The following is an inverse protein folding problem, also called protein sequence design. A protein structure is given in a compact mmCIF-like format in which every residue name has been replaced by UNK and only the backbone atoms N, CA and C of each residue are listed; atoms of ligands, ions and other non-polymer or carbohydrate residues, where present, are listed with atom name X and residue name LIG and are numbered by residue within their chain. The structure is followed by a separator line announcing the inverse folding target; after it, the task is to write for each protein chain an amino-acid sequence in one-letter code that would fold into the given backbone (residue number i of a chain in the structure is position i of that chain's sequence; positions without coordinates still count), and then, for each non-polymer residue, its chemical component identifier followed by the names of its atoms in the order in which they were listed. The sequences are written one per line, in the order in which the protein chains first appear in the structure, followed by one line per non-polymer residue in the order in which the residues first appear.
data_IF_066901117668
#
_entry.id   IF_066901117668
#
_cell.length_a   1.000
_cell.length_b   1.000
_cell.length_c   1.000
_cell.angle_alpha   90.00
_cell.angle_beta   90.00
_cell.angle_gamma   90.00
#
_symmetry.space_group_name_H-M   'P 1'
#
loop_
_entity.id
_entity.type
_entity.pdbx_description
1 polymer ?
#
# COMPACT_ATOMS: atom_id res chain seq x y z
N UNK A 1 -3.65 -15.33 -19.68
CA UNK A 1 -3.42 -13.86 -19.39
C UNK A 1 -2.26 -13.82 -19.94
N UNK A 2 -1.69 -12.53 -20.41
CA UNK A 2 -0.47 -12.19 -20.23
C UNK A 2 0.24 -11.44 -19.23
N UNK A 3 1.32 -11.18 -19.39
CA UNK A 3 2.31 -10.42 -18.10
C UNK A 3 1.77 -9.27 -18.18
N UNK A 4 1.20 -8.28 -19.41
CA UNK A 4 1.28 -6.63 -18.98
C UNK A 4 -0.32 -6.91 -19.42
N UNK A 5 -0.85 -7.75 -19.96
CA UNK A 5 -2.43 -7.93 -18.99
C UNK A 5 -2.45 -8.03 -17.15
N UNK A 6 -1.39 -8.36 -16.70
CA UNK A 6 -1.86 -9.16 -15.43
C UNK A 6 -0.83 -7.58 -14.42
N UNK A 7 -0.14 -7.09 -15.19
CA UNK A 7 0.47 -5.47 -14.69
C UNK A 7 -0.99 -4.53 -15.14
N UNK A 8 -1.65 -4.52 -15.75
CA UNK A 8 -2.66 -3.37 -15.56
C UNK A 8 -3.92 -4.06 -15.19
N UNK A 9 -4.05 -4.69 -14.98
CA UNK A 9 -5.23 -5.73 -14.16
C UNK A 9 -4.55 -5.56 -12.48
N UNK A 10 -3.72 -5.36 -12.47
CA UNK A 10 -2.88 -5.13 -10.55
C UNK A 10 -2.99 -3.69 -10.37
N UNK A 11 -2.79 -3.35 -11.53
CA UNK A 11 -2.19 -1.77 -11.42
C UNK A 11 -3.89 -0.57 -11.34
N UNK A 12 -5.08 -0.79 -12.05
CA UNK A 12 -5.98 -1.36 -12.22
C UNK A 12 -6.82 -1.22 -10.78
N UNK A 13 -6.90 -2.37 -9.93
CA UNK A 13 -7.26 -2.83 -8.50
C UNK A 13 -6.52 -1.92 -7.53
N UNK A 14 -5.43 -1.66 -7.53
CA UNK A 14 -5.16 -0.72 -7.15
C UNK A 14 -5.23 0.59 -7.58
N UNK A 15 -5.26 1.16 -7.85
CA UNK A 15 -5.68 2.83 -8.08
C UNK A 15 -7.77 2.75 -8.54
N UNK A 16 -8.42 1.62 -8.45
CA UNK A 16 -9.38 2.28 -8.08
C UNK A 16 -9.58 1.30 -6.23
N UNK A 17 -9.17 1.02 -5.47
CA UNK A 17 -9.23 0.31 -4.58
C UNK A 17 -9.42 1.95 -3.59
N UNK A 18 -10.44 1.82 -2.86
CA UNK A 18 -10.25 3.18 -1.47
C UNK A 18 -9.45 3.23 -0.57
N UNK A 19 -8.21 2.08 -0.19
CA UNK A 19 -7.42 2.58 0.56
C UNK A 19 -5.72 1.98 -0.16
N UNK A 20 -5.88 1.53 -1.52
CA UNK A 20 -4.17 1.70 -2.26
C UNK A 20 -4.27 0.07 -2.03
N UNK A 21 -5.08 -0.81 -1.64
CA UNK A 21 -5.09 -2.36 -1.31
C UNK A 21 -4.07 -3.33 -3.06
N UNK A 22 -3.90 -4.00 -2.36
CA UNK A 22 -3.20 -4.89 -3.13
C UNK A 22 -4.36 -5.94 -3.69
N UNK A 23 -4.58 -6.35 -5.39
CA UNK A 23 -5.03 -7.27 -6.00
C UNK A 23 -4.70 -8.83 -4.96
N UNK A 24 -6.03 -9.45 -5.08
CA UNK A 24 -5.32 -11.19 -4.11
C UNK A 24 -5.49 -11.93 -5.38
N UNK A 25 -4.64 -12.67 -5.13
CA UNK A 25 -4.00 -14.04 -5.82
C UNK A 25 -5.36 -14.55 -6.52
N UNK A 26 -6.31 -15.22 -5.28
CA UNK A 26 -7.27 -15.76 -5.25
C UNK A 26 -8.60 -15.22 -5.97
N UNK A 27 -8.38 -14.02 -6.55
CA UNK A 27 -9.45 -13.43 -7.25
C UNK A 27 -9.12 -13.99 -8.69
N UNK A 28 -8.23 -13.73 -9.39
CA UNK A 28 -7.34 -14.29 -10.32
C UNK A 28 -7.74 -15.90 -10.76
N UNK A 29 -7.81 -16.45 -9.22
CA UNK A 29 -7.87 -18.43 -9.85
C UNK A 29 -9.06 -18.59 -9.62
N UNK A 30 -10.16 -17.18 -8.87
CA UNK A 30 -11.76 -17.32 -9.01
C UNK A 30 -11.90 -17.18 -10.55
N UNK A 31 -11.67 -16.51 -11.15
CA UNK A 31 -11.33 -16.23 -12.67
C UNK A 31 -11.24 -17.43 -13.65
N UNK A 32 -10.75 -18.01 -12.73
CA UNK A 32 -10.31 -19.57 -13.54
C UNK A 32 -9.04 -19.59 -14.19
N UNK A 33 -8.22 -18.50 -14.13
CA UNK A 33 -6.85 -18.92 -14.07
C UNK A 33 -5.79 -19.78 -13.34
N UNK A 34 -4.72 -20.74 -14.24
CA UNK A 34 -4.01 -21.90 -13.72
C UNK A 34 -3.08 -20.81 -12.21
N UNK A 35 -2.50 -21.58 -11.18
CA UNK A 35 -1.95 -20.83 -10.32
C UNK A 35 -0.31 -21.16 -10.53
N UNK A 36 0.16 -22.60 -11.75
CA UNK A 36 1.53 -22.23 -11.72
C UNK A 36 2.10 -21.10 -12.65
N UNK A 37 0.66 -21.30 -14.24
CA UNK A 37 1.20 -19.82 -14.75
C UNK A 37 1.06 -18.67 -14.30
N UNK A 38 0.32 -18.65 -12.83
CA UNK A 38 -0.15 -17.17 -12.48
C UNK A 38 1.56 -16.94 -12.02
N UNK A 39 2.41 -17.86 -11.30
CA UNK A 39 3.15 -17.83 -10.22
C UNK A 39 4.01 -17.46 -10.91
N UNK A 40 4.64 -18.10 -12.23
CA UNK A 40 5.29 -17.67 -13.32
C UNK A 40 5.30 -16.82 -14.13
N UNK A 41 3.99 -15.73 -14.54
CA UNK A 41 3.91 -13.97 -14.71
C UNK A 41 4.13 -13.53 -13.65
N UNK A 42 4.26 -13.84 -12.72
CA UNK A 42 4.51 -12.63 -10.94
C UNK A 42 6.01 -12.57 -10.89
N UNK A 43 6.16 -14.27 -11.27
CA UNK A 43 7.63 -14.12 -10.96
C UNK A 43 8.52 -13.48 -11.86
N UNK A 44 8.15 -13.47 -12.86
CA UNK A 44 9.00 -12.50 -14.03
C UNK A 44 8.71 -10.55 -13.85
N UNK A 45 7.22 -10.77 -13.68
CA UNK A 45 7.06 -9.00 -13.54
C UNK A 45 8.05 -8.69 -12.23
N UNK A 46 8.21 -9.65 -10.76
CA UNK A 46 8.72 -8.98 -9.77
C UNK A 46 10.74 -8.99 -9.83
N UNK A 47 10.78 -9.85 -10.97
CA UNK A 47 12.44 -9.94 -11.07
C UNK A 47 12.47 -8.53 -11.81
N UNK A 48 11.46 -8.05 -13.22
CA UNK A 48 11.72 -6.92 -14.00
C UNK A 48 11.12 -6.01 -12.43
N UNK A 49 11.61 -5.82 -11.92
CA UNK A 49 10.84 -4.70 -10.50
C UNK A 49 9.64 -3.75 -10.64
N UNK A 50 8.44 -4.86 -11.55
CA UNK A 50 7.31 -4.10 -12.24
C UNK A 50 6.11 -4.37 -11.10
N UNK A 51 6.09 -5.54 -10.57
CA UNK A 51 4.98 -5.75 -9.49
C UNK A 51 5.61 -6.48 -8.59
N UNK A 52 4.90 -6.25 -7.03
CA UNK A 52 5.77 -6.64 -5.68
C UNK A 52 4.80 -8.04 -5.08
N UNK A 53 4.87 -8.02 -4.15
CA UNK A 53 3.65 -9.40 -3.37
C UNK A 53 3.83 -9.30 -2.31
N UNK A 54 2.51 -9.35 -1.09
CA UNK A 54 2.77 -9.43 -0.51
C UNK A 54 1.59 -11.14 0.67
N UNK A 55 2.42 -11.58 1.33
CA UNK A 55 1.97 -12.92 1.79
C UNK A 55 1.37 -12.33 3.12
N UNK A 56 0.44 -13.26 3.71
CA UNK A 56 -0.38 -13.49 5.04
C UNK A 56 1.04 -13.92 6.07
N UNK A 57 1.89 -14.93 5.39
CA UNK A 57 2.53 -15.65 6.37
C UNK A 57 3.96 -14.84 6.67
N UNK A 58 3.70 -13.08 5.97
CA UNK A 58 4.73 -12.56 6.35
C UNK A 58 4.23 -11.19 6.79
N UNK A 59 3.08 -11.24 6.64
CA UNK A 59 1.82 -9.66 7.04
C UNK A 59 0.57 -10.59 7.66
N UNK A 60 -0.06 -9.99 8.75
CA UNK A 60 -0.96 -10.32 9.49
C UNK A 60 -2.35 -9.94 8.41
N UNK A 61 -2.13 -8.79 7.52
CA UNK A 61 -3.06 -8.17 6.36
C UNK A 61 -2.11 -8.04 5.10
N UNK A 62 -2.55 -9.25 4.06
CA UNK A 62 -1.45 -9.07 2.47
C UNK A 62 -2.54 -7.97 1.61
N UNK A 63 -3.61 -7.72 2.16
CA UNK A 63 -4.72 -6.76 1.71
C UNK A 63 -4.34 -5.27 1.24
N UNK A 64 -3.29 -4.86 2.33
CA UNK A 64 -2.79 -3.50 2.89
C UNK A 64 -1.05 -4.20 2.68
N UNK A 65 -0.39 -2.98 2.05
CA UNK A 65 1.11 -2.76 2.54
C UNK A 65 1.28 -2.28 3.65
N UNK A 66 1.26 -2.87 4.67
CA UNK A 66 1.33 -2.91 5.90
C UNK A 66 2.73 -1.92 6.80
N UNK A 67 3.55 -2.71 5.97
CA UNK A 67 4.68 -2.58 6.02
C UNK A 67 6.06 -2.11 4.97
N UNK A 68 7.42 -1.69 5.32
CA UNK A 68 8.15 -0.93 4.57
C UNK A 68 8.54 -2.64 3.55
N UNK A 69 9.24 -2.54 2.21
CA UNK A 69 10.02 -3.75 1.77
C UNK A 69 10.35 -4.38 2.29
N UNK A 70 11.56 -3.28 2.79
CA UNK A 70 12.74 -3.77 3.48
C UNK A 70 13.04 -4.65 4.59
N UNK A 71 11.47 -4.54 5.00
CA UNK A 71 11.33 -5.91 6.25
C UNK A 71 10.79 -7.18 6.30
N UNK A 72 11.16 -7.37 4.47
CA UNK A 72 10.44 -9.01 3.60
C UNK A 72 11.89 -9.58 3.09
N UNK A 73 11.82 -11.28 3.67
CA UNK A 73 12.69 -11.67 2.52
C UNK A 73 12.52 -12.05 1.57
N UNK A 74 13.50 -12.09 0.70
CA UNK A 74 13.69 -12.45 -0.72
C UNK A 74 12.29 -12.74 -1.11
N UNK A 75 11.96 -12.63 -2.13
CA UNK A 75 11.17 -13.27 -2.99
C UNK A 75 11.22 -14.76 -3.16
N UNK A 76 12.24 -15.42 -4.14
CA UNK A 76 12.48 -16.81 -4.48
C UNK A 76 12.69 -17.57 -3.70
N UNK A 77 13.01 -17.41 -2.03
CA UNK A 77 12.91 -17.63 -0.48
C UNK A 77 10.86 -17.98 -0.67
N UNK A 78 10.50 -16.99 -0.53
CA UNK A 78 9.23 -16.16 0.11
C UNK A 78 8.13 -17.05 -0.95
N UNK A 79 8.51 -17.28 -2.08
CA UNK A 79 7.80 -17.56 -3.34
C UNK A 79 7.90 -19.27 -2.88
N UNK A 80 8.37 -19.59 -2.50
CA UNK A 80 8.71 -21.53 -2.30
C UNK A 80 8.22 -21.73 -0.75
N UNK A 81 8.32 -20.97 0.07
CA UNK A 81 7.60 -21.49 1.73
C UNK A 81 6.39 -21.01 1.65
N UNK A 82 5.76 -20.03 1.04
CA UNK A 82 4.61 -19.59 1.75
C UNK A 82 3.63 -19.53 0.49
N UNK A 83 2.10 -19.61 0.65
CA UNK A 83 1.40 -19.52 0.13
C UNK A 83 0.88 -18.37 -1.03
N UNK A 84 1.20 -18.90 -2.28
CA UNK A 84 1.02 -18.19 -2.78
C UNK A 84 -0.41 -17.79 -3.06
N UNK A 85 -1.73 -18.90 -3.34
CA UNK A 85 -2.86 -18.40 -3.45
C UNK A 85 -3.37 -17.19 -2.94
N UNK A 86 -2.85 -17.22 -1.03
CA UNK A 86 -3.84 -16.11 -0.55
C UNK A 86 -2.51 -14.60 -0.28
N UNK A 87 -1.69 -14.77 -1.32
CA UNK A 87 -1.09 -13.74 -1.52
C UNK A 87 -1.65 -12.72 -2.48
N UNK A 88 -1.32 -11.28 -2.26
CA UNK A 88 -1.68 -10.02 -2.97
C UNK A 88 -0.48 -9.19 -4.01
N UNK A 89 -0.97 -8.73 -5.07
CA UNK A 89 -0.23 -7.99 -6.12
C UNK A 89 -0.57 -6.78 -6.09
N UNK A 90 0.65 -5.83 -5.94
CA UNK A 90 1.27 -4.65 -6.27
C UNK A 90 2.01 -4.40 -7.18
N UNK A 91 1.32 -3.03 -7.91
CA UNK A 91 2.09 -2.61 -9.09
C UNK A 91 3.16 -1.59 -8.17
N UNK A 92 4.07 -1.95 -8.80
CA UNK A 92 6.00 -1.45 -7.74
C UNK A 92 6.00 -0.01 -7.96
N UNK A 93 6.24 0.88 -7.20
CA UNK A 93 6.46 2.65 -7.08
C UNK A 93 6.87 2.85 -8.53
N UNK A 94 7.65 2.39 -9.23
CA UNK A 94 8.76 2.55 -10.70
C UNK A 94 7.04 2.67 -11.49
N UNK A 95 6.50 1.75 -11.14
CA UNK A 95 5.08 1.49 -12.42
C UNK A 95 3.90 2.27 -11.91
N UNK A 96 3.78 2.31 -10.60
CA UNK A 96 2.59 3.64 -10.28
C UNK A 96 2.94 5.03 -10.76
N UNK A 97 4.40 5.36 -10.51
CA UNK A 97 4.67 6.72 -11.40
C UNK A 97 4.91 7.04 -12.67
N UNK A 98 4.49 5.91 -13.27
CA UNK A 98 4.49 5.77 -14.97
C UNK A 98 3.15 5.70 -15.31
N UNK A 99 2.32 5.09 -14.58
CA UNK A 99 0.55 4.77 -15.10
C UNK A 99 -0.11 5.34 -14.25
N UNK A 100 -0.16 6.25 -13.35
CA UNK A 100 -1.07 6.67 -12.70
C UNK A 100 -0.79 8.38 -12.06
N UNK A 101 -1.99 8.74 -12.28
CA UNK A 101 -2.35 10.68 -11.89
C UNK A 101 -2.16 10.75 -10.43
N UNK A 102 -1.55 11.44 -9.46
CA UNK A 102 -1.71 11.35 -8.37
C UNK A 102 -1.71 12.72 -7.90
N UNK A 103 -2.21 13.29 -8.76
CA UNK A 103 -2.30 14.90 -8.32
C UNK A 103 -3.38 14.97 -7.42
N UNK A 104 -4.92 14.48 -7.75
CA UNK A 104 -5.24 14.70 -6.90
C UNK A 104 -5.28 14.82 -5.14
N UNK A 105 -3.76 13.79 -5.24
CA UNK A 105 -3.20 14.33 -3.83
C UNK A 105 -2.37 14.92 -3.23
N UNK A 106 -1.87 15.81 -4.53
CA UNK A 106 -0.91 16.78 -4.57
C UNK A 106 -0.47 17.61 -2.85
N UNK A 107 -1.84 17.70 -2.30
CA UNK A 107 -2.12 18.65 -1.01
C UNK A 107 -1.84 17.67 0.32
N UNK A 108 -1.90 16.77 0.34
CA UNK A 108 -1.99 15.37 1.07
C UNK A 108 -0.98 14.63 0.97
N UNK A 109 0.20 14.92 1.95
CA UNK A 109 1.59 14.48 1.65
C UNK A 109 1.74 12.81 1.89
N UNK A 110 1.30 12.72 3.14
CA UNK A 110 0.99 11.21 3.51
C UNK A 110 -0.08 9.85 2.70
N UNK A 111 -1.02 10.86 2.54
CA UNK A 111 -2.08 10.19 1.67
C UNK A 111 -1.34 10.11 -0.01
N UNK A 112 -0.44 10.97 -0.32
CA UNK A 112 0.47 10.81 -2.06
C UNK A 112 1.32 10.11 -1.65
N UNK A 113 1.94 9.95 -0.43
CA UNK A 113 3.45 8.71 -0.26
C UNK A 113 2.77 7.57 0.25
N UNK A 114 1.67 7.24 0.45
CA UNK A 114 0.98 5.93 0.34
C UNK A 114 0.21 5.41 -1.41
N UNK A 115 -0.18 6.11 -2.09
CA UNK A 115 -0.39 5.90 -3.11
C UNK A 115 0.36 6.04 -4.48
N UNK A 116 1.56 6.56 -3.99
CA UNK A 116 2.80 6.48 -4.79
C UNK A 116 3.75 4.88 -4.46
N UNK A 117 2.96 3.92 -3.39
CA UNK A 117 3.31 2.76 -3.03
C UNK A 117 3.86 2.78 -2.03
N UNK A 118 3.69 3.67 -0.81
CA UNK A 118 4.22 3.47 0.37
C UNK A 118 3.70 2.88 1.45
N UNK A 119 4.18 2.28 2.53
CA UNK A 119 3.59 1.40 3.77
C UNK A 119 1.99 1.90 4.22
N UNK A 120 1.55 1.60 4.71
CA UNK A 120 0.29 2.10 5.50
C UNK A 120 0.60 2.41 6.89
N UNK A 121 1.91 1.68 7.17
CA UNK A 121 1.72 1.75 9.14
C UNK A 121 3.90 2.18 8.38
N UNK A 122 3.76 3.21 7.69
CA UNK A 122 5.30 3.40 7.75
C UNK A 122 5.68 4.42 9.20
N UNK A 123 7.03 4.39 9.60
CA UNK A 123 7.79 5.33 10.46
C UNK A 123 7.82 7.09 10.19
N UNK A 124 7.45 7.87 10.77
CA UNK A 124 7.98 8.96 10.44
C UNK A 124 8.19 9.85 11.32
N UNK A 125 9.33 10.31 11.36
CA UNK A 125 10.07 11.42 12.42
C UNK A 125 9.68 12.87 12.26
N UNK A 126 9.69 13.25 13.70
CA UNK A 126 9.64 15.08 13.34
C UNK A 126 10.64 15.60 14.08
N UNK A 127 10.70 16.64 14.08
CA UNK A 127 11.45 17.57 14.71
C UNK A 127 10.49 18.08 16.36
N UNK A 128 10.62 17.99 16.98
CA UNK A 128 9.59 18.28 18.32
C UNK A 128 9.08 19.71 18.22
N UNK A 129 9.85 20.46 17.91
CA UNK A 129 9.49 22.03 17.53
C UNK A 129 8.25 22.17 16.58
N UNK A 130 8.92 21.16 15.58
CA UNK A 130 7.85 20.92 14.38
C UNK A 130 6.10 21.23 14.97
N UNK A 131 5.78 19.40 15.66
CA UNK A 131 4.73 19.40 16.69
C UNK A 131 4.08 20.03 17.73
N UNK A 132 4.91 21.21 18.30
CA UNK A 132 4.38 22.13 18.90
C UNK A 132 3.58 23.48 18.66
N UNK A 133 4.16 23.36 16.78
CA UNK A 133 3.15 24.74 16.08
C UNK A 133 2.00 24.42 16.38
N UNK A 134 1.42 22.66 16.02
CA UNK A 134 0.25 22.39 15.87
C UNK A 134 -0.68 21.84 17.33
N UNK A 135 0.06 21.68 17.98
CA UNK A 135 -0.32 21.37 19.37
C UNK A 135 -0.78 23.25 19.69
N UNK A 136 0.06 23.57 19.62
CA UNK A 136 -0.43 25.26 20.46
C UNK A 136 -1.47 25.80 19.24
N UNK A 137 -2.22 25.52 17.90
CA UNK A 137 -3.18 25.61 17.17
C UNK A 137 -4.11 25.74 17.66
N UNK A 138 -5.23 26.58 17.64
CA UNK A 138 -6.66 26.03 17.95
C UNK A 138 -7.27 25.16 17.46
N UNK A 139 -6.93 25.13 15.94
CA UNK A 139 -7.80 24.89 14.71
C UNK A 139 -7.35 22.86 14.92
N UNK A 140 -6.42 22.23 15.72
CA UNK A 140 -6.04 21.10 15.80
C UNK A 140 -6.14 20.66 17.36
N UNK A 141 -6.94 19.36 17.40
CA UNK A 141 -7.12 18.89 19.01
C UNK A 141 -6.03 18.26 19.41
N UNK A 142 -4.92 17.77 20.31
CA UNK A 142 -4.13 17.54 20.74
C UNK A 142 -4.06 16.60 21.98
N UNK A 143 -4.72 15.45 22.23
CA UNK A 143 -4.43 14.49 23.24
C UNK A 143 -3.26 14.13 23.66
N UNK A 144 -2.99 13.71 24.90
CA UNK A 144 -1.70 13.25 25.66
C UNK A 144 -2.26 12.34 26.64
N UNK A 145 -1.96 10.74 27.01
CA UNK A 145 -1.74 9.55 27.51
C UNK A 145 -0.62 9.35 28.04
N UNK A 146 -0.45 8.19 29.22
CA UNK A 146 0.90 7.62 29.34
C UNK A 146 2.05 7.07 28.59
N UNK A 147 0.90 6.70 27.26
CA UNK A 147 1.49 5.38 26.52
C UNK A 147 1.41 5.75 25.16
N UNK A 148 0.91 7.41 24.79
CA UNK A 148 1.27 7.84 23.46
C UNK A 148 0.06 9.26 23.22
N UNK A 149 -0.18 9.58 22.15
CA UNK A 149 -0.91 10.63 22.03
C UNK A 149 -0.95 10.58 20.27
N UNK A 150 -2.56 11.76 20.73
CA UNK A 150 -3.09 12.29 19.10
C UNK A 150 -2.98 13.77 18.65
N UNK A 151 -2.79 14.07 17.53
CA UNK A 151 -3.05 15.05 16.75
C UNK A 151 -3.77 15.19 15.93
N UNK A 152 -4.79 15.84 15.85
CA UNK A 152 -5.74 15.96 14.60
C UNK A 152 -6.41 16.88 14.59
N UNK A 153 -6.89 17.64 12.99
CA UNK A 153 -7.41 18.82 13.16
C UNK A 153 -8.91 18.50 13.61
N UNK A 154 -9.35 19.82 14.43
CA UNK A 154 -10.75 20.07 14.94
C UNK A 154 -11.78 19.84 13.95
N UNK A 155 -12.93 19.17 13.30
CA UNK A 155 -13.30 19.27 12.19
C UNK A 155 -13.97 20.38 12.59
N UNK A 156 -14.39 21.58 11.48
CA UNK A 156 -14.78 22.57 11.73
C UNK A 156 -16.54 22.17 11.51
N UNK A 157 -17.61 22.94 12.06
CA UNK A 157 -18.84 23.08 12.15
C UNK A 157 -19.02 22.43 10.77
N UNK A 158 -19.77 20.90 10.36
CA UNK A 158 -20.44 20.49 9.45
C UNK A 158 -21.07 21.20 8.47
N UNK A 159 -20.87 21.12 7.24
CA UNK A 159 -21.18 22.16 6.47
C UNK A 159 -22.62 21.32 6.68
N UNK A 160 -23.78 22.56 6.67
CA UNK A 160 -25.00 22.24 7.13
C UNK A 160 -25.43 22.02 5.52
N UNK A 161 -26.18 20.94 5.31
CA UNK A 161 -26.92 21.09 4.24
C UNK A 161 -28.05 21.27 4.34
#
# INVERSE_FOLDING_TARGET
MTKEALLIRATQFYANSPDANGLPVSTLLREGLDLHELQALVTELVHQGELEVVWYETDENPHIRRLPRNFRAPFDELVTKCDFEHACLYPSPKVIAKELDLSRWANEPFTLQLWEGGAHLDLLYFELPVLERYRNDPRFGYEQSFFGGSLNIKAGPAPKG
#
